data_IF_769377523942
#
_entry.id   IF_769377523942
#
_cell.length_a   1.000
_cell.length_b   1.000
_cell.length_c   1.000
_cell.angle_alpha   90.00
_cell.angle_beta   90.00
_cell.angle_gamma   90.00
#
_symmetry.space_group_name_H-M   'P 1'
#
loop_
_entity.id
_entity.type
_entity.pdbx_description
1 polymer ?
#
# COMPACT_ATOMS: atom_id res chain seq x y z
N UNK A 1 14.79 -10.66 24.34
CA UNK A 1 13.16 -10.72 23.47
C UNK A 1 13.04 -9.34 22.83
N UNK A 2 13.49 -9.60 21.53
CA UNK A 2 13.21 -8.44 20.24
C UNK A 2 12.03 -7.73 20.84
N UNK A 3 11.76 -6.68 20.95
CA UNK A 3 10.69 -5.75 21.31
C UNK A 3 10.57 -5.45 19.53
N UNK A 4 9.57 -5.59 18.94
CA UNK A 4 9.86 -5.42 17.52
C UNK A 4 8.53 -4.16 17.43
N UNK A 5 8.78 -3.16 17.18
CA UNK A 5 8.12 -2.09 17.33
C UNK A 5 6.57 -2.28 16.56
N UNK A 6 5.57 -2.15 17.66
CA UNK A 6 4.17 -2.37 17.46
C UNK A 6 3.71 -1.37 16.20
N UNK A 7 3.58 -1.72 14.68
CA UNK A 7 3.24 -0.71 13.67
C UNK A 7 2.17 -1.74 13.21
N UNK A 8 1.06 -0.86 12.90
CA UNK A 8 -0.01 -1.34 12.09
C UNK A 8 -0.27 -0.32 10.65
N UNK A 9 -0.31 -1.19 9.67
CA UNK A 9 -0.32 -0.67 7.90
C UNK A 9 -1.66 -1.16 7.97
N UNK A 10 -2.76 -0.59 7.47
CA UNK A 10 -3.97 -0.66 6.53
C UNK A 10 -3.51 0.06 5.12
N UNK A 11 -3.97 -0.36 3.99
CA UNK A 11 -3.80 -0.13 2.61
C UNK A 11 -5.03 0.10 2.40
N UNK A 12 -5.71 1.13 1.16
CA UNK A 12 -6.56 0.74 0.85
C UNK A 12 -6.32 1.43 -0.50
N UNK A 13 -6.53 -0.09 -1.77
CA UNK A 13 -7.18 0.21 -3.18
C UNK A 13 -8.33 0.82 -3.57
N UNK A 14 -8.36 2.24 -4.50
CA UNK A 14 -9.48 2.61 -5.32
C UNK A 14 -8.89 2.44 -6.75
N UNK A 15 -10.13 2.09 -8.00
CA UNK A 15 -9.64 1.83 -9.04
C UNK A 15 -10.82 3.02 -9.83
N UNK A 16 -9.27 3.78 -10.33
CA UNK A 16 -9.69 5.25 -11.22
C UNK A 16 -10.13 5.36 -12.73
N UNK A 17 -11.31 5.37 -13.12
CA UNK A 17 -11.91 4.93 -14.16
C UNK A 17 -11.97 5.97 -14.73
N UNK A 18 -11.78 7.18 -14.37
CA UNK A 18 -11.47 8.69 -15.18
C UNK A 18 -9.72 8.66 -15.87
N UNK A 19 -8.88 7.79 -15.22
CA UNK A 19 -7.71 7.56 -15.64
C UNK A 19 -7.75 6.32 -16.53
N UNK A 20 -8.39 5.32 -16.64
CA UNK A 20 -8.49 3.72 -17.07
C UNK A 20 -8.79 3.82 -18.02
N UNK A 21 -8.54 3.18 -19.20
CA UNK A 21 -8.99 2.56 -20.54
C UNK A 21 -8.83 0.90 -20.99
N UNK A 22 -9.70 0.80 -20.30
CA UNK A 22 -10.09 -1.19 -20.53
C UNK A 22 -10.14 -1.10 -21.48
N UNK A 23 -10.33 -0.82 -22.85
CA UNK A 23 -10.47 -0.97 -24.38
C UNK A 23 -8.96 -1.19 -24.76
N UNK A 24 -8.00 -0.24 -23.69
CA UNK A 24 -6.38 -0.40 -24.16
C UNK A 24 -5.79 -0.95 -23.34
N UNK A 25 -6.14 -2.01 -22.49
CA UNK A 25 -5.52 -2.80 -21.21
C UNK A 25 -5.07 -2.08 -20.00
N UNK A 26 -5.30 -0.48 -19.77
CA UNK A 26 -4.70 0.39 -18.97
C UNK A 26 -6.14 0.57 -18.11
N UNK A 27 -5.07 0.30 -16.85
CA UNK A 27 -5.92 0.13 -15.43
C UNK A 27 -5.26 0.95 -14.71
N UNK A 28 -5.63 1.78 -13.73
CA UNK A 28 -5.08 3.02 -13.01
C UNK A 28 -6.15 2.50 -11.58
N UNK A 29 -5.12 2.37 -10.44
CA UNK A 29 -5.38 2.12 -9.18
C UNK A 29 -4.43 3.25 -8.47
N UNK A 30 -5.51 3.92 -7.28
CA UNK A 30 -4.81 4.60 -6.44
C UNK A 30 -5.05 4.00 -5.42
N UNK A 31 -3.75 4.53 -4.27
CA UNK A 31 -4.00 4.04 -2.80
C UNK A 31 -3.35 4.51 -1.72
N UNK A 32 -4.46 4.65 -0.49
CA UNK A 32 -3.97 4.93 0.65
C UNK A 32 -3.46 4.07 1.45
N UNK A 33 -2.15 4.93 1.95
CA UNK A 33 -1.84 3.85 3.03
C UNK A 33 -1.55 4.14 4.79
N UNK A 34 -2.23 4.09 5.37
CA UNK A 34 -2.74 4.29 6.68
C UNK A 34 -1.40 3.66 7.77
N UNK A 35 -0.33 4.17 8.06
CA UNK A 35 0.66 3.96 8.91
C UNK A 35 0.53 4.04 10.80
N UNK A 36 0.06 3.50 11.44
CA UNK A 36 -0.26 3.49 12.84
C UNK A 36 0.79 3.03 13.80
N UNK A 37 1.57 3.78 14.56
CA UNK A 37 2.53 3.49 15.90
C UNK A 37 1.42 3.03 16.61
N UNK A 38 1.35 2.04 17.30
CA UNK A 38 0.58 1.19 18.39
C UNK A 38 1.60 0.85 19.64
N UNK A 39 2.83 1.41 19.33
CA UNK A 39 3.72 1.05 20.17
C UNK A 39 3.93 2.45 20.99
N UNK A 40 4.79 2.31 21.89
CA UNK A 40 5.01 3.35 23.50
C UNK A 40 6.56 4.26 22.51
N UNK A 41 7.08 3.18 22.01
CA UNK A 41 8.51 4.11 21.34
C UNK A 41 7.87 4.86 20.19
N UNK A 42 8.49 6.18 19.92
CA UNK A 42 8.57 6.47 18.50
C UNK A 42 9.03 5.81 17.25
N UNK A 43 8.74 5.74 16.25
CA UNK A 43 9.30 5.01 14.92
C UNK A 43 9.15 6.15 13.78
N UNK A 44 10.15 5.57 13.15
CA UNK A 44 10.63 6.39 11.70
C UNK A 44 10.61 5.76 10.80
N UNK A 45 9.30 5.85 9.86
CA UNK A 45 9.80 5.09 8.07
C UNK A 45 10.89 5.36 7.73
N UNK A 46 11.74 4.61 7.75
CA UNK A 46 13.34 4.39 6.65
C UNK A 46 12.64 4.66 5.44
N UNK A 47 12.20 3.93 5.02
CA UNK A 47 12.24 2.50 3.66
C UNK A 47 10.84 2.20 3.41
N UNK A 48 10.24 2.50 2.15
CA UNK A 48 9.04 1.32 1.44
C UNK A 48 9.30 0.69 0.65
N UNK A 49 9.20 -0.47 0.08
CA UNK A 49 9.84 -1.25 -1.26
C UNK A 49 8.24 -1.83 -1.45
N UNK A 50 8.29 -1.28 -2.86
CA UNK A 50 6.61 -2.37 -3.33
C UNK A 50 7.52 -3.51 -4.16
N UNK A 51 6.74 -4.44 -3.62
CA UNK A 51 6.63 -6.00 -4.72
C UNK A 51 5.67 -5.69 -5.75
N UNK A 52 5.70 -5.19 -6.88
CA UNK A 52 4.94 -5.40 -7.78
C UNK A 52 4.86 -6.87 -8.22
N UNK A 53 3.82 -7.46 -7.50
CA UNK A 53 3.89 -8.89 -8.43
C UNK A 53 2.85 -8.68 -9.42
N UNK A 54 3.03 -8.74 -10.62
CA UNK A 54 2.32 -8.64 -11.69
C UNK A 54 0.95 -8.86 -11.73
N UNK A 55 -0.05 -8.02 -11.60
CA UNK A 55 -1.48 -8.88 -11.37
C UNK A 55 -1.73 -9.32 -12.51
N UNK A 56 -2.18 -10.87 -12.53
CA UNK A 56 -2.73 -12.11 -13.55
C UNK A 56 -3.89 -11.61 -13.61
N UNK A 57 -5.02 -10.29 -13.99
CA UNK A 57 -5.60 -10.56 -14.40
C UNK A 57 -6.26 -12.08 -15.15
N UNK A 58 -7.52 -12.36 -14.90
CA UNK A 58 -8.14 -13.22 -15.95
C UNK A 58 -8.73 -12.52 -16.81
#
# INVERSE_FOLDING_TARGET
MINSPRVCIQVQSVYIEAQSSPDNERYVFAYTVTIRNLGRAPVQLLGRYWADHQWQWP
#
